data_IF_012094302447
#
_entry.id   IF_012094302447
#
_cell.length_a   1.000
_cell.length_b   1.000
_cell.length_c   1.000
_cell.angle_alpha   90.00
_cell.angle_beta   90.00
_cell.angle_gamma   90.00
#
_symmetry.space_group_name_H-M   'P 1'
#
loop_
_entity.id
_entity.type
_entity.pdbx_description
1 polymer ?
#
# COMPACT_ATOMS: atom_id res chain seq x y z
N UNK A 1 27.11 -2.74 9.03
CA UNK A 1 25.52 -3.04 8.70
C UNK A 1 24.94 -3.19 7.53
N UNK A 2 24.37 -3.92 7.46
CA UNK A 2 23.43 -4.69 6.23
C UNK A 2 22.48 -3.75 5.94
N UNK A 3 22.34 -2.85 4.07
CA UNK A 3 21.37 -2.02 4.11
C UNK A 3 20.53 -2.80 3.42
N UNK A 4 19.29 -2.73 4.51
CA UNK A 4 18.25 -3.47 4.08
C UNK A 4 17.48 -2.93 3.20
N UNK A 5 16.74 -3.74 2.10
CA UNK A 5 16.22 -2.95 0.47
C UNK A 5 14.72 -2.20 1.53
N UNK A 6 14.47 -0.88 0.77
CA UNK A 6 13.49 -0.35 1.15
C UNK A 6 12.56 -1.01 0.23
N UNK A 7 11.02 -1.61 0.77
CA UNK A 7 9.79 -2.05 -0.07
C UNK A 7 8.64 -1.17 0.58
N UNK A 8 8.11 -0.76 -0.39
CA UNK A 8 7.14 0.37 -0.41
C UNK A 8 5.49 -0.59 -0.40
N UNK A 9 4.71 -0.31 0.49
CA UNK A 9 3.10 -1.15 0.08
C UNK A 9 2.26 -0.22 0.08
N UNK A 10 1.63 -0.22 -1.42
CA UNK A 10 0.03 0.12 -0.80
C UNK A 10 -0.88 -0.44 -1.02
N UNK A 11 -2.03 -0.48 0.05
CA UNK A 11 -3.29 -1.06 -0.41
C UNK A 11 -4.18 -0.52 -0.87
N UNK A 12 -5.20 -1.17 -1.33
CA UNK A 12 -6.24 -0.77 -2.42
C UNK A 12 -7.72 -1.11 -2.02
N UNK A 13 -8.58 -0.78 -2.33
CA UNK A 13 -10.05 -1.02 -1.81
C UNK A 13 -11.05 -0.52 -2.85
N UNK A 14 -12.12 -0.70 -2.28
CA UNK A 14 -13.31 -0.30 -3.40
C UNK A 14 -13.19 0.69 -3.87
N UNK A 15 -13.35 1.82 -5.18
CA UNK A 15 -13.75 3.46 -4.83
C UNK A 15 -15.12 3.36 -4.60
N UNK A 16 -16.05 2.73 -4.40
CA UNK A 16 -17.31 2.84 -3.83
C UNK A 16 -17.38 3.45 -2.08
N UNK A 17 -17.19 4.37 -1.72
CA UNK A 17 -17.39 4.52 -0.34
C UNK A 17 -17.77 3.95 0.30
N UNK A 18 -18.88 3.22 0.53
CA UNK A 18 -19.89 2.60 1.45
C UNK A 18 -19.46 1.23 1.49
N UNK A 19 -18.55 0.39 0.48
CA UNK A 19 -17.82 -0.60 0.14
C UNK A 19 -16.61 -0.42 0.94
N UNK A 20 -15.83 0.79 0.76
CA UNK A 20 -14.32 1.00 1.54
C UNK A 20 -14.96 1.15 2.67
N UNK A 21 -15.70 1.56 3.17
CA UNK A 21 -16.15 1.83 4.96
C UNK A 21 -16.15 0.60 5.26
N UNK A 22 -17.01 -0.27 4.93
CA UNK A 22 -17.71 -1.54 5.37
C UNK A 22 -16.16 -2.52 5.34
N UNK A 23 -15.46 -2.23 4.59
CA UNK A 23 -14.76 -3.30 4.36
C UNK A 23 -12.90 -2.93 4.80
N UNK A 24 -13.05 -1.50 5.30
CA UNK A 24 -11.85 -0.70 5.98
C UNK A 24 -10.77 -1.64 6.86
N UNK A 25 -11.74 -2.13 7.63
CA UNK A 25 -11.24 -3.06 9.00
C UNK A 25 -9.99 -4.55 8.16
N UNK A 26 -10.74 -5.07 7.47
CA UNK A 26 -10.50 -6.20 6.41
C UNK A 26 -9.25 -5.71 5.62
N UNK A 27 -9.41 -4.40 5.16
CA UNK A 27 -8.05 -4.25 4.38
C UNK A 27 -6.97 -4.21 5.21
N UNK A 28 -6.84 -3.06 6.29
CA UNK A 28 -6.33 -3.22 7.47
C UNK A 28 -5.72 -4.40 7.85
N UNK A 29 -6.52 -4.98 7.91
CA UNK A 29 -5.87 -6.56 9.21
C UNK A 29 -4.80 -7.06 7.64
N UNK A 30 -5.09 -6.93 6.34
CA UNK A 30 -4.24 -7.87 5.29
C UNK A 30 -3.59 -6.80 5.39
N UNK A 31 -3.19 -5.63 5.19
CA UNK A 31 -1.62 -4.70 5.01
C UNK A 31 -0.97 -4.99 6.47
N UNK A 32 -1.53 -5.09 7.61
CA UNK A 32 -0.57 -5.34 8.94
C UNK A 32 -0.32 -6.90 8.69
N UNK A 33 -0.52 -7.96 8.29
CA UNK A 33 -0.05 -8.95 8.23
C UNK A 33 1.07 -9.57 7.45
N UNK A 34 0.75 -8.20 6.24
CA UNK A 34 1.65 -8.32 4.87
C UNK A 34 3.12 -7.27 5.66
N UNK A 35 3.13 -6.58 6.02
CA UNK A 35 3.58 -5.84 6.97
C UNK A 35 4.78 -6.56 7.57
N UNK A 36 3.61 -7.36 8.92
CA UNK A 36 4.18 -8.32 9.49
C UNK A 36 4.94 -9.83 8.83
N UNK A 37 4.82 -10.19 7.69
CA UNK A 37 5.25 -11.38 7.00
C UNK A 37 6.49 -10.79 6.63
N UNK A 38 6.62 -9.05 5.90
CA UNK A 38 8.00 -9.10 5.02
C UNK A 38 8.69 -8.58 6.18
N UNK A 39 8.78 -7.89 7.36
CA UNK A 39 9.89 -7.65 8.07
C UNK A 39 10.60 -8.71 9.06
N UNK A 40 9.21 -9.43 9.31
CA UNK A 40 9.87 -11.19 10.19
C UNK A 40 10.60 -11.67 9.13
N UNK A 41 10.99 -11.62 8.25
CA UNK A 41 12.04 -12.23 7.42
C UNK A 41 13.26 -11.44 7.07
N UNK A 42 13.63 -10.47 7.97
CA UNK A 42 14.79 -9.60 8.27
C UNK A 42 15.27 -8.67 6.91
N UNK A 43 14.94 -9.39 6.08
CA UNK A 43 15.24 -8.74 4.90
C UNK A 43 14.94 -7.61 4.02
N UNK A 44 13.84 -6.88 4.51
CA UNK A 44 13.14 -5.54 4.06
C UNK A 44 13.04 -4.54 5.13
N UNK A 45 12.59 -3.64 5.22
CA UNK A 45 12.28 -2.72 5.53
C UNK A 45 11.47 -1.86 4.92
N UNK A 46 10.01 -2.44 5.55
CA UNK A 46 8.68 -1.96 4.66
C UNK A 46 8.05 -0.47 5.36
N UNK A 47 8.02 0.10 3.74
CA UNK A 47 7.27 1.32 3.97
C UNK A 47 6.19 1.70 3.80
N UNK A 48 4.86 1.49 4.74
CA UNK A 48 3.67 1.47 4.37
C UNK A 48 2.99 2.53 4.22
N UNK A 49 2.11 2.76 3.16
CA UNK A 49 1.26 3.83 2.93
C UNK A 49 0.24 4.13 3.83
N UNK A 50 0.13 4.92 4.67
CA UNK A 50 -0.71 5.56 5.52
C UNK A 50 -2.19 5.86 4.93
N UNK A 51 -2.82 5.36 4.17
CA UNK A 51 -3.81 5.14 3.78
C UNK A 51 -4.28 3.97 2.64
N UNK A 52 -5.29 3.51 3.08
CA UNK A 52 -6.43 2.56 2.53
C UNK A 52 -6.38 3.38 1.05
N UNK A 53 -6.33 3.17 -0.50
CA UNK A 53 -6.37 3.95 -1.45
C UNK A 53 -7.79 3.41 -1.74
N UNK A 54 -8.61 4.04 -1.90
CA UNK A 54 -10.06 4.03 -2.61
C UNK A 54 -10.52 5.44 -3.58
N UNK A 55 -9.40 6.40 -4.05
CA UNK A 55 -9.40 7.42 -4.43
C UNK A 55 -7.90 7.60 -5.47
N UNK A 56 -8.36 8.24 -6.56
CA UNK A 56 -7.12 8.74 -7.18
C UNK A 56 -6.16 9.22 -6.48
N UNK A 57 -6.65 10.61 -5.97
CA UNK A 57 -6.04 11.52 -5.22
C UNK A 57 -4.95 10.63 -3.90
N UNK A 58 -5.92 10.29 -3.18
CA UNK A 58 -5.16 9.17 -2.16
C UNK A 58 -3.57 8.27 -2.99
N UNK A 59 -4.04 7.92 -4.43
CA UNK A 59 -3.20 6.87 -4.73
C UNK A 59 -1.88 7.84 -5.27
N UNK A 60 -2.06 9.16 -5.65
CA UNK A 60 -0.66 9.91 -6.00
C UNK A 60 -0.04 10.68 -4.77
N UNK A 61 -0.68 10.80 -3.55
CA UNK A 61 -0.22 11.54 -2.37
C UNK A 61 0.83 9.79 -1.50
N UNK A 62 0.24 9.13 -1.95
CA UNK A 62 0.76 7.71 -1.28
C UNK A 62 2.23 7.42 -2.13
N UNK A 63 2.43 7.70 -3.40
CA UNK A 63 3.13 7.52 -4.23
C UNK A 63 4.20 8.50 -4.05
N UNK A 64 3.97 9.47 -3.74
CA UNK A 64 4.56 10.65 -3.95
C UNK A 64 5.34 10.54 -2.46
N UNK A 65 4.63 9.74 -1.28
CA UNK A 65 5.79 9.50 0.18
C UNK A 65 6.66 8.60 -0.16
N UNK A 66 6.19 6.85 -1.24
CA UNK A 66 7.32 6.13 -1.47
C UNK A 66 8.13 6.32 -2.12
N UNK A 67 7.79 7.48 -3.27
CA UNK A 67 9.29 7.87 -3.92
C UNK A 67 10.33 9.04 -2.97
N UNK A 68 9.67 9.71 -2.10
CA UNK A 68 10.42 10.53 -0.74
C UNK A 68 11.47 9.69 -0.61
N UNK A 69 11.00 8.55 0.43
CA UNK A 69 11.27 7.67 0.74
C UNK A 69 12.53 6.82 -0.01
N UNK A 70 12.41 6.68 -1.39
CA UNK A 70 13.60 6.29 -1.85
C UNK A 70 13.26 5.04 -1.85
N UNK A 71 12.20 4.12 -2.20
CA UNK A 71 12.11 3.07 -1.72
C UNK A 71 12.59 2.29 -3.24
N UNK A 72 13.34 1.21 -3.27
CA UNK A 72 13.85 0.25 -4.02
C UNK A 72 13.11 -0.63 -4.88
N UNK A 73 11.88 -1.05 -4.62
CA UNK A 73 10.38 -1.66 -5.02
C UNK A 73 9.11 -1.09 -4.17
N UNK A 74 7.98 -1.81 -4.79
CA UNK A 74 6.69 -1.40 -4.54
C UNK A 74 5.79 -2.64 -4.92
N UNK A 75 5.03 -3.07 -3.96
CA UNK A 75 4.02 -4.07 -3.79
C UNK A 75 2.86 -2.99 -3.90
N UNK A 76 1.92 -3.36 -4.86
CA UNK A 76 0.30 -3.34 -5.04
C UNK A 76 -0.81 -4.19 -4.53
N UNK A 77 -1.26 -4.34 -2.86
CA UNK A 77 -1.79 -5.13 -2.26
C UNK A 77 -3.26 -5.10 -2.44
N UNK A 78 -3.91 -5.97 -2.76
CA UNK A 78 -5.52 -5.87 -3.25
C UNK A 78 -5.98 -7.26 -2.56
N UNK A 79 -6.44 -6.84 -1.26
CA UNK A 79 -7.44 -7.61 -0.24
C UNK A 79 -8.67 -7.98 -0.81
N UNK A 80 -9.13 -6.59 -1.48
CA UNK A 80 -10.38 -7.25 -2.17
C UNK A 80 -10.22 -6.40 -3.63
N UNK A 81 -11.77 -6.52 -4.48
CA UNK A 81 -11.74 -6.00 -5.32
C UNK A 81 -11.61 -4.17 -5.67
N UNK A 82 -11.18 -3.75 -6.20
CA UNK A 82 -10.59 -2.41 -6.36
C UNK A 82 -10.51 -2.32 -8.23
N UNK A 83 -10.84 -0.89 -8.34
CA UNK A 83 -10.75 -0.48 -9.49
C UNK A 83 -9.49 -0.22 -9.75
N UNK A 84 -8.84 -0.83 -11.41
CA UNK A 84 -7.52 -1.57 -11.70
C UNK A 84 -6.85 0.16 -12.06
N UNK A 85 -8.01 1.01 -12.62
CA UNK A 85 -6.72 2.41 -13.00
C UNK A 85 -6.47 2.94 -11.59
N UNK A 86 -6.38 2.82 -10.76
CA UNK A 86 -5.73 3.56 -9.68
C UNK A 86 -4.30 2.52 -9.58
N UNK A 87 -3.80 2.31 -10.05
CA UNK A 87 -2.75 1.71 -10.22
C UNK A 87 -1.43 2.44 -10.91
N UNK A 88 -1.91 3.14 -12.40
CA UNK A 88 -1.66 3.64 -13.25
C UNK A 88 -1.65 4.77 -13.51
N UNK A 89 -2.00 5.62 -12.17
CA UNK A 89 -2.09 6.70 -12.58
C UNK A 89 -0.89 7.61 -12.92
N UNK A 90 -0.73 8.80 -13.79
CA UNK A 90 0.35 9.32 -13.74
C UNK A 90 0.85 10.15 -12.53
N UNK A 91 1.89 10.13 -12.47
CA UNK A 91 2.37 10.94 -11.48
C UNK A 91 2.80 12.44 -11.81
#
# INVERSE_FOLDING_TARGET
>A
MSNKRKLGLLTFSDGRKAVHEELLSVNKKFHDEVVSALETTGEVEVIPGETIIHEPRQAREQAAKLKTARVDATILNFSIWSFPSYTILPT
#
